data_IF_525838121565
#
_entry.id   IF_525838121565
#
_cell.length_a   1.000
_cell.length_b   1.000
_cell.length_c   1.000
_cell.angle_alpha   90.00
_cell.angle_beta   90.00
_cell.angle_gamma   90.00
#
_symmetry.space_group_name_H-M   'P 1'
#
loop_
_entity.id
_entity.type
_entity.pdbx_description
1 polymer ?
#
# COMPACT_ATOMS: atom_id res chain seq x y z
N UNK A 1 -10.26 48.10 -26.87
CA UNK A 1 -11.05 46.85 -26.08
C UNK A 1 -10.29 45.82 -26.92
N UNK A 2 -9.28 44.90 -26.36
CA UNK A 2 -9.25 43.69 -27.47
C UNK A 2 -9.70 42.56 -26.44
N UNK A 3 -11.04 41.85 -27.11
CA UNK A 3 -11.62 41.05 -26.72
C UNK A 3 -11.06 39.62 -26.42
N UNK A 4 -10.61 39.33 -24.70
CA UNK A 4 -9.68 38.09 -25.02
C UNK A 4 -10.52 36.93 -25.00
N UNK A 5 -10.16 36.13 -25.62
CA UNK A 5 -10.55 35.13 -26.72
C UNK A 5 -10.90 33.68 -25.89
N UNK A 6 -12.09 33.52 -25.60
CA UNK A 6 -12.28 32.51 -24.47
C UNK A 6 -12.55 31.24 -25.32
N UNK A 7 -11.53 30.73 -24.94
CA UNK A 7 -11.31 28.82 -25.38
C UNK A 7 -12.72 28.57 -24.55
N UNK A 8 -13.68 27.85 -25.54
CA UNK A 8 -14.57 26.85 -25.00
C UNK A 8 -14.52 26.23 -24.50
N UNK A 9 -15.24 26.03 -23.39
CA UNK A 9 -15.30 24.80 -22.38
C UNK A 9 -15.68 23.52 -23.47
N UNK A 10 -14.46 22.80 -23.87
CA UNK A 10 -15.02 21.28 -24.39
C UNK A 10 -15.51 20.42 -23.12
N UNK A 11 -16.75 19.78 -23.71
CA UNK A 11 -16.97 18.75 -22.83
C UNK A 11 -16.13 17.79 -22.97
N UNK A 12 -16.36 16.29 -21.58
CA UNK A 12 -15.52 15.31 -21.60
C UNK A 12 -16.08 14.55 -22.96
N UNK A 13 -17.52 14.14 -22.67
CA UNK A 13 -17.39 13.33 -23.99
C UNK A 13 -16.79 13.96 -25.23
N UNK A 14 -16.51 14.98 -25.76
CA UNK A 14 -16.43 16.05 -27.09
C UNK A 14 -14.75 15.91 -27.06
N UNK A 15 -13.66 16.18 -25.76
CA UNK A 15 -12.32 16.01 -25.74
C UNK A 15 -12.89 14.30 -25.63
N UNK A 16 -12.74 13.05 -25.45
CA UNK A 16 -12.56 12.24 -25.87
C UNK A 16 -12.99 11.60 -27.31
N UNK A 17 -13.83 12.30 -27.47
CA UNK A 17 -14.22 12.22 -29.38
C UNK A 17 -12.99 12.52 -30.15
N UNK A 18 -12.10 13.69 -29.65
CA UNK A 18 -11.26 13.96 -30.30
C UNK A 18 -9.94 13.53 -29.79
N UNK A 19 -9.93 12.51 -28.67
CA UNK A 19 -8.62 11.96 -28.49
C UNK A 19 -8.68 10.40 -29.10
N UNK A 20 -9.77 10.05 -29.47
CA UNK A 20 -10.65 8.55 -30.33
C UNK A 20 -9.76 9.01 -31.62
N UNK A 21 -9.71 10.33 -32.23
CA UNK A 21 -9.47 10.48 -33.98
C UNK A 21 -7.83 10.28 -33.78
N UNK A 22 -7.98 11.25 -33.03
CA UNK A 22 -5.91 11.75 -32.61
C UNK A 22 -5.28 10.56 -32.43
N UNK A 23 -4.29 10.55 -34.36
CA UNK A 23 -3.40 9.39 -34.41
C UNK A 23 -2.18 9.40 -33.24
N UNK A 24 -1.62 10.44 -32.71
CA UNK A 24 -0.27 10.63 -32.00
C UNK A 24 -1.11 10.26 -30.31
N UNK A 25 -2.22 10.65 -30.30
CA UNK A 25 -2.47 10.08 -28.78
C UNK A 25 -2.74 8.72 -28.52
N UNK A 26 -3.40 8.17 -29.88
CA UNK A 26 -3.96 6.54 -29.86
C UNK A 26 -2.61 5.59 -30.35
N UNK A 27 -1.84 6.42 -30.55
CA UNK A 27 -0.01 5.65 -30.99
C UNK A 27 0.74 5.60 -29.17
N UNK A 28 0.47 7.01 -28.47
CA UNK A 28 0.79 6.76 -27.26
C UNK A 28 0.38 6.20 -26.17
N UNK A 29 -1.16 5.95 -26.39
CA UNK A 29 -1.80 5.47 -25.88
C UNK A 29 -1.50 3.42 -25.86
N UNK A 30 -1.46 3.09 -27.12
CA UNK A 30 -1.02 1.70 -27.63
C UNK A 30 0.48 1.72 -26.92
N UNK A 31 1.41 1.98 -27.21
CA UNK A 31 2.68 1.84 -26.41
C UNK A 31 2.46 2.02 -25.37
N UNK A 32 1.91 3.07 -24.59
CA UNK A 32 1.61 2.87 -22.81
C UNK A 32 0.95 1.31 -22.57
N UNK A 33 0.19 0.72 -23.31
CA UNK A 33 -0.67 -0.18 -22.77
C UNK A 33 0.08 -1.49 -23.01
N UNK A 34 0.91 -1.34 -24.23
CA UNK A 34 1.69 -2.42 -24.56
C UNK A 34 2.96 -2.92 -23.15
N UNK A 35 3.60 -1.66 -23.28
CA UNK A 35 4.58 -1.34 -21.84
C UNK A 35 3.87 -1.97 -20.63
N UNK A 36 2.35 -1.66 -20.73
CA UNK A 36 1.81 -2.01 -19.17
C UNK A 36 1.83 -3.84 -19.40
N UNK A 37 1.17 -4.03 -20.46
CA UNK A 37 1.01 -5.48 -20.91
C UNK A 37 1.96 -6.37 -20.86
N UNK A 38 3.31 -5.84 -20.80
CA UNK A 38 4.45 -6.55 -20.52
C UNK A 38 4.48 -6.44 -18.95
N UNK A 39 4.81 -5.73 -18.07
CA UNK A 39 4.96 -5.33 -16.96
C UNK A 39 3.98 -6.16 -16.58
N UNK A 40 2.61 -6.37 -16.81
CA UNK A 40 1.91 -7.41 -16.00
C UNK A 40 2.27 -8.84 -16.12
N UNK A 41 2.58 -9.33 -17.13
CA UNK A 41 2.72 -10.50 -17.48
C UNK A 41 4.15 -10.60 -16.30
N UNK A 42 5.11 -10.17 -16.46
CA UNK A 42 6.11 -10.03 -15.80
C UNK A 42 5.70 -10.16 -14.15
N UNK A 43 5.32 -9.54 -13.74
CA UNK A 43 4.57 -9.47 -12.31
C UNK A 43 3.12 -11.28 -12.00
N UNK A 44 2.80 -11.22 -13.03
CA UNK A 44 1.84 -12.85 -12.87
C UNK A 44 2.80 -13.67 -12.88
N UNK A 45 4.01 -13.53 -13.96
CA UNK A 45 4.83 -14.63 -13.59
C UNK A 45 5.82 -14.78 -12.53
N UNK A 46 6.13 -14.08 -11.66
CA UNK A 46 7.06 -13.69 -10.60
C UNK A 46 6.12 -13.77 -9.41
N UNK A 47 4.61 -13.84 -9.02
CA UNK A 47 3.73 -14.41 -8.86
C UNK A 47 3.28 -15.90 -8.30
N UNK A 48 3.67 -16.69 -9.55
CA UNK A 48 3.47 -18.24 -9.88
C UNK A 48 3.59 -19.36 -8.48
N UNK A 49 4.76 -18.69 -8.12
CA UNK A 49 4.88 -19.54 -6.74
C UNK A 49 4.03 -19.52 -5.35
N UNK A 50 3.89 -17.62 -5.35
CA UNK A 50 2.85 -17.92 -3.99
C UNK A 50 1.86 -18.24 -4.28
N UNK A 51 1.24 -18.21 -5.47
CA UNK A 51 -0.28 -18.37 -5.93
C UNK A 51 -0.30 -19.62 -5.81
N UNK A 52 0.54 -20.91 -6.76
CA UNK A 52 0.90 -22.50 -5.99
C UNK A 52 1.42 -22.67 -4.87
N UNK A 53 1.54 -22.05 -3.83
CA UNK A 53 1.70 -21.91 -2.56
C UNK A 53 0.43 -21.60 -1.49
N UNK A 54 -0.36 -20.83 -2.38
CA UNK A 54 -1.74 -20.89 -1.80
C UNK A 54 -2.27 -21.64 -1.93
N UNK A 55 -2.60 -22.17 -3.07
CA UNK A 55 -3.72 -23.23 -3.67
C UNK A 55 -3.31 -24.11 -2.73
N UNK A 56 -2.28 -24.71 -2.78
CA UNK A 56 -1.95 -25.91 -1.92
C UNK A 56 -2.13 -25.75 -0.18
N UNK A 57 -2.61 -24.54 -0.13
CA UNK A 57 -2.93 -23.93 1.17
C UNK A 57 -4.41 -24.32 1.42
N UNK A 58 -4.91 -24.49 0.02
CA UNK A 58 -6.41 -24.77 -0.21
C UNK A 58 -7.21 -22.98 -0.23
N UNK A 59 -6.43 -22.24 -0.60
CA UNK A 59 -6.53 -20.64 -1.03
C UNK A 59 -6.72 -20.06 -2.77
N UNK A 60 -8.01 -20.79 -3.54
CA UNK A 60 -7.63 -20.58 -4.23
C UNK A 60 -7.91 -19.03 -4.90
N UNK A 61 -7.04 -18.86 -5.41
CA UNK A 61 -6.40 -17.53 -6.16
C UNK A 61 -6.09 -17.30 -7.52
N UNK A 62 -5.78 -16.51 -8.07
CA UNK A 62 -5.43 -16.31 -9.55
C UNK A 62 -3.96 -15.25 -9.42
N UNK A 63 -4.30 -14.20 -8.26
CA UNK A 63 -2.79 -13.51 -7.93
C UNK A 63 -2.97 -13.22 -6.37
N UNK A 64 -1.94 -12.50 -5.98
CA UNK A 64 -1.87 -12.17 -4.55
C UNK A 64 -2.57 -11.45 -4.05
N UNK A 65 -3.24 -9.91 -5.63
CA UNK A 65 -3.89 -9.10 -5.61
C UNK A 65 -5.16 -9.79 -4.87
N UNK A 66 -5.94 -10.89 -5.49
CA UNK A 66 -7.24 -11.25 -5.25
C UNK A 66 -7.74 -11.18 -3.72
N UNK A 67 -6.30 -11.46 -2.55
CA UNK A 67 -6.42 -11.59 -1.11
C UNK A 67 -6.74 -9.95 -0.64
N UNK A 68 -6.39 -9.07 -1.51
CA UNK A 68 -6.43 -7.68 -1.00
C UNK A 68 -8.08 -7.23 -1.30
N UNK A 69 -8.27 -7.44 -2.45
CA UNK A 69 -9.68 -7.36 -2.44
C UNK A 69 -11.04 -8.16 -1.99
N UNK A 70 -10.60 -8.98 -1.28
CA UNK A 70 -11.68 -9.76 -0.84
C UNK A 70 -11.99 -9.44 0.66
N UNK A 71 -13.18 -9.50 1.70
CA UNK A 71 -13.58 -9.27 2.97
C UNK A 71 -13.68 -10.34 3.28
N UNK A 72 -13.83 -11.66 2.65
CA UNK A 72 -13.58 -12.89 3.51
C UNK A 72 -12.13 -13.42 3.90
N UNK A 73 -12.66 -13.78 5.71
CA UNK A 73 -11.01 -14.27 6.01
C UNK A 73 -10.62 -15.11 5.34
N UNK A 74 -8.54 -14.94 5.43
CA UNK A 74 -8.06 -15.95 4.70
C UNK A 74 -6.73 -16.54 5.79
N UNK A 75 -6.94 -16.90 6.76
CA UNK A 75 -5.84 -17.49 7.95
C UNK A 75 -5.44 -18.64 7.51
N UNK A 76 -6.07 -19.60 6.76
CA UNK A 76 -4.51 -20.42 6.25
C UNK A 76 -3.57 -20.00 4.87
N UNK A 77 -3.72 -18.49 4.79
CA UNK A 77 -2.98 -17.84 3.51
C UNK A 77 -1.88 -17.25 4.58
N UNK A 78 -2.49 -16.96 5.86
CA UNK A 78 -1.55 -15.64 6.55
C UNK A 78 0.37 -16.70 6.78
N UNK A 79 0.10 -17.96 6.66
CA UNK A 79 1.49 -18.35 7.17
C UNK A 79 2.55 -18.73 5.64
N UNK A 80 1.80 -18.84 4.84
CA UNK A 80 2.38 -18.73 3.48
C UNK A 80 2.62 -17.60 2.89
N UNK A 81 1.79 -16.42 3.04
CA UNK A 81 1.98 -15.15 2.83
C UNK A 81 3.36 -14.79 3.40
N UNK A 82 3.34 -14.56 4.70
CA UNK A 82 4.55 -14.29 5.65
C UNK A 82 5.83 -15.43 5.50
N UNK A 83 5.88 -16.67 5.05
CA UNK A 83 6.87 -17.06 4.43
C UNK A 83 7.41 -16.77 3.16
N UNK A 84 6.30 -16.08 2.08
CA UNK A 84 7.49 -16.04 0.96
C UNK A 84 7.64 -14.32 1.26
N UNK A 85 7.06 -13.20 2.16
CA UNK A 85 7.92 -12.47 2.10
C UNK A 85 9.15 -12.05 3.08
N UNK A 86 9.23 -13.38 3.70
CA UNK A 86 10.26 -13.52 4.37
C UNK A 86 11.36 -13.98 3.61
N UNK A 87 11.29 -15.05 2.71
CA UNK A 87 11.98 -15.31 1.91
C UNK A 87 12.44 -14.18 0.99
N UNK A 88 12.03 -13.18 0.24
CA UNK A 88 11.77 -12.23 -0.57
C UNK A 88 12.45 -12.52 -2.06
N UNK A 89 13.13 -11.75 -2.87
CA UNK A 89 13.81 -12.16 -4.09
C UNK A 89 12.70 -12.07 -5.39
N UNK A 90 11.25 -11.04 -4.50
CA UNK A 90 10.48 -11.00 -5.62
C UNK A 90 10.88 -9.36 -6.10
N UNK A 91 10.23 -8.77 -7.32
CA UNK A 91 10.01 -7.81 -7.75
C UNK A 91 9.20 -7.06 -6.82
N UNK A 92 9.56 -5.61 -6.60
CA UNK A 92 9.38 -4.39 -5.64
C UNK A 92 7.64 -5.09 -5.42
N UNK A 93 6.98 -4.32 -6.45
CA UNK A 93 5.22 -4.71 -6.82
C UNK A 93 4.44 -5.64 -6.03
N UNK A 94 5.37 -6.98 -6.19
CA UNK A 94 5.06 -8.43 -5.69
C UNK A 94 5.28 -8.22 -4.41
N UNK A 95 6.00 -7.75 -4.41
CA UNK A 95 6.35 -7.73 -2.04
C UNK A 95 5.71 -6.69 -1.75
N UNK A 96 5.30 -5.47 -1.74
CA UNK A 96 3.99 -4.57 -1.52
C UNK A 96 3.03 -5.27 -1.35
N UNK A 97 2.70 -6.16 -2.38
CA UNK A 97 1.17 -7.12 -2.31
C UNK A 97 1.20 -7.68 -1.47
N UNK A 98 1.93 -8.35 -1.28
CA UNK A 98 2.40 -9.47 -0.11
C UNK A 98 2.15 -8.97 1.16
N UNK A 99 2.38 -7.76 1.50
CA UNK A 99 2.46 -7.15 2.57
C UNK A 99 1.37 -6.63 2.68
N UNK A 100 0.59 -6.06 1.71
CA UNK A 100 -0.68 -5.63 2.02
C UNK A 100 -1.90 -7.21 2.07
N UNK A 101 -1.90 -8.08 1.35
CA UNK A 101 -2.26 -9.24 1.74
C UNK A 101 -1.89 -9.65 3.31
N UNK A 102 -1.31 -9.24 3.79
CA UNK A 102 -0.62 -9.23 5.29
C UNK A 102 -1.37 -8.46 6.48
N UNK A 103 -1.96 -7.58 5.73
CA UNK A 103 -2.65 -6.24 6.61
C UNK A 103 -3.81 -6.67 7.22
N UNK A 104 -3.82 -7.20 7.42
CA UNK A 104 -5.19 -7.78 8.21
C UNK A 104 -4.82 -8.57 9.73
N UNK A 105 -5.86 -7.86 10.76
CA UNK A 105 -5.75 -8.11 12.05
C UNK A 105 -4.94 -9.78 12.22
N UNK A 106 -5.54 -10.68 12.01
CA UNK A 106 -4.63 -11.46 12.69
C UNK A 106 -3.07 -11.79 12.02
N UNK A 107 -2.67 -11.04 11.27
CA UNK A 107 -1.34 -11.18 11.11
C UNK A 107 -0.27 -10.37 12.20
N UNK A 108 -0.96 -10.14 13.31
CA UNK A 108 -0.70 -9.70 14.73
C UNK A 108 0.07 -11.02 15.24
N UNK A 109 0.04 -12.12 14.52
CA UNK A 109 0.51 -12.94 15.07
C UNK A 109 2.22 -13.19 14.73
N UNK A 110 2.46 -12.84 13.70
CA UNK A 110 3.84 -12.41 13.11
C UNK A 110 3.89 -11.42 12.92
N UNK A 111 4.02 -10.87 14.64
CA UNK A 111 4.38 -9.15 14.51
C UNK A 111 6.03 -8.97 14.61
N UNK A 112 6.21 -9.58 15.08
CA UNK A 112 7.78 -9.84 15.29
C UNK A 112 8.44 -9.85 14.07
N UNK A 113 7.97 -10.86 13.12
CA UNK A 113 8.44 -11.14 11.82
C UNK A 113 8.63 -9.97 10.51
N UNK A 114 7.11 -8.90 10.75
CA UNK A 114 7.09 -8.31 9.95
C UNK A 114 7.84 -7.08 10.60
N UNK A 115 7.94 -7.25 11.84
CA UNK A 115 8.92 -5.93 12.40
C UNK A 115 10.45 -5.98 11.64
N UNK A 116 10.72 -7.24 11.82
CA UNK A 116 12.13 -7.41 11.38
C UNK A 116 12.23 -7.41 9.84
N UNK A 117 11.18 -7.69 9.00
CA UNK A 117 11.62 -7.15 7.52
C UNK A 117 11.53 -5.61 7.55
N UNK A 118 10.34 -5.13 8.10
CA UNK A 118 10.55 -3.35 8.29
C UNK A 118 11.51 -2.77 8.75
N UNK A 119 12.59 -3.09 9.71
CA UNK A 119 13.34 -2.50 10.24
C UNK A 119 15.09 -3.07 9.22
N UNK A 120 14.75 -4.07 8.94
CA UNK A 120 15.79 -4.49 7.68
C UNK A 120 15.09 -4.66 6.09
N UNK A 121 15.03 -3.94 5.58
CA UNK A 121 14.11 -4.21 4.38
C UNK A 121 14.97 -4.46 3.44
N UNK A 122 15.10 -5.59 2.25
CA UNK A 122 15.96 -5.49 1.07
C UNK A 122 15.58 -4.87 -0.10
N UNK A 123 14.33 -3.91 0.19
CA UNK A 123 13.78 -2.88 -1.14
C UNK A 123 12.94 -2.39 -0.75
N UNK A 124 12.29 -1.37 -1.27
CA UNK A 124 11.25 -0.76 -1.35
C UNK A 124 9.72 -0.95 -1.47
N UNK A 125 9.40 -2.49 -1.83
CA UNK A 125 8.03 -2.80 -1.79
C UNK A 125 7.94 -3.49 -0.72
N UNK A 126 9.16 -4.58 -0.10
CA UNK A 126 9.24 -5.04 1.44
C UNK A 126 8.92 -3.99 2.46
N UNK A 127 10.07 -3.15 2.16
CA UNK A 127 9.82 -1.93 3.38
C UNK A 127 8.02 -1.60 3.33
N UNK A 128 7.28 -1.18 2.04
CA UNK A 128 6.30 -0.50 2.12
C UNK A 128 5.28 -1.54 3.01
N UNK A 129 5.01 -2.73 2.29
CA UNK A 129 4.57 -3.82 2.65
C UNK A 129 4.46 -3.98 4.20
N UNK A 130 5.49 -4.27 4.65
CA UNK A 130 5.98 -4.66 6.13
C UNK A 130 5.28 -3.40 6.61
N UNK A 131 5.80 -2.35 6.39
CA UNK A 131 5.01 -0.57 7.30
C UNK A 131 3.45 -1.28 6.97
N UNK A 132 2.52 -1.50 5.86
CA UNK A 132 1.37 -1.63 5.83
C UNK A 132 0.73 -2.77 6.81
N UNK A 133 1.74 -3.76 6.43
CA UNK A 133 1.01 -5.07 7.54
C UNK A 133 1.02 -5.06 9.32
N UNK A 134 1.95 -4.16 9.50
CA UNK A 134 2.06 -3.91 10.92
C UNK A 134 1.22 -2.92 11.45
N UNK A 135 1.19 -1.85 10.53
CA UNK A 135 -0.08 -1.39 10.50
C UNK A 135 -1.41 -1.17 11.05
N UNK A 136 -1.96 -2.14 10.01
CA UNK A 136 -3.25 -2.89 10.27
C UNK A 136 -3.42 -4.42 10.87
N UNK A 137 -2.25 -4.73 11.33
CA UNK A 137 -2.67 -5.77 12.55
C UNK A 137 -1.99 -5.13 14.07
N UNK A 138 -1.65 -3.78 14.04
CA UNK A 138 -1.21 -3.51 15.56
C UNK A 138 -2.42 -3.17 16.67
N UNK A 139 -1.97 -3.63 17.79
CA UNK A 139 -2.93 -3.55 18.56
C UNK A 139 -2.20 -2.59 19.64
N UNK A 140 -3.10 -2.16 20.58
CA UNK A 140 -2.26 -1.47 22.19
C UNK A 140 -1.09 -1.91 23.08
N UNK A 141 -1.09 -3.23 22.96
CA UNK A 141 0.50 -3.57 23.21
C UNK A 141 1.54 -3.24 22.38
N UNK A 142 1.46 -2.39 21.29
CA UNK A 142 2.12 -2.11 20.44
C UNK A 142 2.08 -0.62 19.66
N UNK A 143 1.76 -0.23 20.96
CA UNK A 143 2.07 1.27 20.92
C UNK A 143 3.22 2.16 20.91
N UNK A 144 4.29 1.88 21.57
CA UNK A 144 5.61 1.93 22.10
C UNK A 144 6.59 1.89 20.69
N UNK A 145 6.45 0.43 19.88
CA UNK A 145 7.16 0.21 19.17
C UNK A 145 6.88 0.97 18.15
N UNK A 146 4.94 1.31 17.53
CA UNK A 146 4.28 1.81 16.40
C UNK A 146 5.19 3.35 16.76
N UNK A 147 5.23 3.95 17.86
CA UNK A 147 5.60 5.14 17.91
C UNK A 147 7.51 5.16 17.61
N UNK A 148 7.62 4.47 18.01
CA UNK A 148 9.54 4.16 17.90
C UNK A 148 9.76 4.33 16.05
N UNK A 149 8.75 3.78 15.16
CA UNK A 149 9.16 3.78 14.07
C UNK A 149 8.71 5.28 13.54
N UNK A 150 8.44 6.17 14.24
CA UNK A 150 8.22 7.55 13.57
C UNK A 150 9.21 8.36 13.54
N UNK A 151 10.41 7.91 14.33
CA UNK A 151 11.82 8.42 14.66
C UNK A 151 12.69 7.50 13.65
N UNK A 152 11.99 6.31 12.58
CA UNK A 152 13.13 6.04 11.72
C UNK A 152 13.39 6.82 9.98
N UNK A 153 13.98 8.13 10.12
CA UNK A 153 14.20 9.09 9.33
C UNK A 153 14.48 8.03 8.33
N UNK A 154 15.55 7.22 8.29
CA UNK A 154 16.11 6.11 6.66
C UNK A 154 14.68 5.59 6.47
N UNK A 155 14.01 4.95 6.69
CA UNK A 155 12.37 4.68 6.26
C UNK A 155 11.96 5.07 5.57
N UNK A 156 11.78 7.09 5.77
CA UNK A 156 11.08 7.99 4.75
C UNK A 156 9.88 8.29 4.88
N UNK A 157 9.15 8.21 3.61
CA UNK A 157 7.85 8.18 4.02
C UNK A 157 7.25 6.77 4.48
N UNK A 158 7.29 6.27 4.61
CA UNK A 158 6.86 4.37 4.85
C UNK A 158 6.19 4.69 6.22
N UNK A 159 6.88 5.14 7.19
CA UNK A 159 6.30 6.01 8.19
C UNK A 159 5.03 6.74 8.60
N UNK A 160 4.47 7.37 7.71
CA UNK A 160 3.15 8.18 7.72
C UNK A 160 2.32 6.97 7.97
N UNK A 161 1.95 5.45 7.48
CA UNK A 161 1.31 4.21 8.10
C UNK A 161 1.53 4.36 9.40
N UNK A 162 1.91 4.67 10.25
CA UNK A 162 2.13 4.64 11.73
C UNK A 162 0.95 5.44 12.55
N UNK A 163 0.91 6.85 11.39
CA UNK A 163 0.58 7.71 12.60
C UNK A 163 -1.63 7.51 12.82
N UNK A 164 -2.08 6.71 12.09
CA UNK A 164 -3.42 6.43 11.79
C UNK A 164 -3.24 5.18 12.76
N UNK A 165 -2.36 4.16 13.13
CA UNK A 165 -3.01 2.87 14.39
C UNK A 165 -2.49 3.86 15.59
N UNK A 166 -1.51 4.42 15.78
CA UNK A 166 -0.92 5.20 17.02
C UNK A 166 -2.65 5.66 17.41
N UNK A 167 -3.08 6.55 16.45
CA UNK A 167 -4.66 7.40 17.10
C UNK A 167 -5.74 6.58 17.11
N UNK A 168 -5.80 5.26 16.61
CA UNK A 168 -6.67 4.07 16.38
C UNK A 168 -6.46 3.21 17.85
N UNK A 169 -5.44 3.19 18.37
CA UNK A 169 -4.87 1.83 19.44
C UNK A 169 -4.56 2.57 20.68
N UNK A 170 -4.12 3.82 20.19
CA UNK A 170 -3.47 4.30 22.01
C UNK A 170 -4.46 5.19 22.61
N UNK A 171 -5.58 5.23 22.33
CA UNK A 171 -6.63 6.01 23.61
C UNK A 171 -6.22 7.74 23.17
N UNK A 172 -6.19 8.25 24.71
CA UNK A 172 -5.98 9.51 25.20
C UNK A 172 -4.20 9.59 24.41
N UNK A 173 -3.89 9.02 24.74
CA UNK A 173 -2.16 8.99 24.75
C UNK A 173 -1.87 9.12 23.50
N UNK A 174 -2.40 8.12 22.59
CA UNK A 174 -2.20 7.81 21.24
C UNK A 174 -2.84 9.41 20.35
N UNK A 175 -3.69 9.93 21.01
CA UNK A 175 -4.11 11.02 20.21
C UNK A 175 -3.37 12.53 20.64
N UNK A 176 -2.87 12.71 21.98
CA UNK A 176 -1.94 13.40 22.29
C UNK A 176 -1.12 13.75 21.40
N UNK A 177 -0.44 12.47 21.50
CA UNK A 177 1.42 12.14 20.19
C UNK A 177 0.55 12.68 18.78
N UNK A 178 -0.64 12.07 18.07
CA UNK A 178 -1.12 12.88 17.02
C UNK A 178 -0.93 14.00 16.83
N UNK A 179 -1.44 14.93 18.24
CA UNK A 179 -1.51 16.40 18.13
C UNK A 179 -0.29 16.97 17.89
N UNK A 180 0.44 16.41 18.58
CA UNK A 180 2.08 16.98 18.60
C UNK A 180 2.19 17.06 16.89
N UNK A 181 2.47 16.12 16.15
CA UNK A 181 2.62 15.88 14.79
C UNK A 181 1.59 16.88 14.12
N UNK A 182 1.03 17.69 14.29
CA UNK A 182 0.01 18.38 13.22
C UNK A 182 0.94 19.61 12.38
N UNK A 183 1.96 20.13 13.07
CA UNK A 183 2.80 20.88 12.46
C UNK A 183 4.11 20.27 11.99
N UNK A 184 4.17 18.90 12.18
CA UNK A 184 5.44 18.24 11.84
C UNK A 184 5.57 18.14 10.01
N UNK A 185 6.79 18.29 9.69
CA UNK A 185 6.67 18.64 7.94
C UNK A 185 6.51 17.67 7.26
N UNK A 186 6.61 16.25 7.91
CA UNK A 186 6.14 14.82 6.99
C UNK A 186 4.83 14.36 7.39
N UNK A 187 4.47 14.25 8.70
CA UNK A 187 3.25 13.56 9.48
C UNK A 187 2.17 14.93 9.47
N UNK A 188 2.24 16.18 9.15
CA UNK A 188 1.71 17.06 9.81
C UNK A 188 0.24 17.42 8.91
N UNK A 189 0.29 16.92 7.36
CA UNK A 189 -0.86 16.89 7.10
C UNK A 189 -1.98 15.78 7.14
N UNK A 190 -0.97 14.46 7.32
CA UNK A 190 -1.87 12.82 7.77
C UNK A 190 -2.59 13.44 8.95
N UNK A 191 -2.08 13.83 10.58
CA UNK A 191 -2.28 14.25 11.47
C UNK A 191 -3.43 15.36 11.41
N UNK A 192 -3.08 16.38 10.93
CA UNK A 192 -4.40 17.28 10.64
C UNK A 192 -5.98 16.59 9.96
N UNK A 193 -5.72 15.82 8.78
CA UNK A 193 -6.75 14.97 8.45
C UNK A 193 -7.01 14.03 9.29
N UNK A 194 -6.51 13.10 10.29
CA UNK A 194 -7.06 12.10 11.07
C UNK A 194 -8.04 12.91 12.20
N UNK A 195 -7.37 13.81 12.69
CA UNK A 195 -7.75 14.67 13.84
C UNK A 195 -8.95 15.49 13.64
N UNK A 196 -9.16 16.01 12.40
CA UNK A 196 -10.56 16.71 11.36
C UNK A 196 -11.89 15.15 11.11
N UNK A 197 -11.17 14.49 11.14
CA UNK A 197 -12.16 13.89 11.50
C UNK A 197 -13.21 13.36 12.76
N UNK A 198 -14.61 13.74 12.83
CA UNK A 198 -15.16 13.48 13.90
C UNK A 198 -15.04 11.98 14.08
N UNK A 199 -14.36 11.13 14.88
CA UNK A 199 -14.90 9.80 15.71
C UNK A 199 -16.14 9.68 16.34
#
# INVERSE_FOLDING_TARGET
MTRRDRRSAISATELMAQLQNDPEYQRKMRTAEEERQVKVRELARAEQPIVADLRHAGVQVDSVWDLVNTSEPYPAALPVLIGHMERGGYPDRVMESLGRALAVKPSVAFWDRLRALYLAPRGAGEQEGAAVALAASATAHHLDELVGFLSLEERGQSRIYFVRPILAVGGGRGRQLVMSLRSDPVFGKEARALLSRRT
#
